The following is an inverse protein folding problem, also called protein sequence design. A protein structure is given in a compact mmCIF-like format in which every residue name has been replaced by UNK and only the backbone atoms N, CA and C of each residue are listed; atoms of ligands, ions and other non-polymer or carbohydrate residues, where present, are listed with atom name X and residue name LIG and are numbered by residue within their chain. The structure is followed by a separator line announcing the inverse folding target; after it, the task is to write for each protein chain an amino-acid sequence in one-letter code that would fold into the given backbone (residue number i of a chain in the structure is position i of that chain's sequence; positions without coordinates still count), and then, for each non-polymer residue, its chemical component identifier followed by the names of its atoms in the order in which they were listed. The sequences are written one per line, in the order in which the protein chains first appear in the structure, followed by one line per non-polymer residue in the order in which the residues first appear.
data_IF_169970835644
#
_entry.id   IF_169970835644
#
_cell.length_a   1.000
_cell.length_b   1.000
_cell.length_c   1.000
_cell.angle_alpha   90.00
_cell.angle_beta   90.00
_cell.angle_gamma   90.00
#
_symmetry.space_group_name_H-M   'P 1'
#
loop_
_entity.id
_entity.type
_entity.pdbx_description
1 polymer ?
#
# COMPACT_ATOMS: atom_id res chain seq x y z
N UNK A 1 -6.47 43.14 -69.53
CA UNK A 1 -7.54 43.47 -68.94
C UNK A 1 -7.53 42.29 -67.89
N UNK A 2 -7.24 43.11 -66.72
CA UNK A 2 -7.47 42.97 -64.90
C UNK A 2 -7.21 41.43 -64.15
N UNK A 3 -6.50 41.88 -64.06
CA UNK A 3 -5.67 40.41 -62.80
C UNK A 3 -7.08 40.65 -61.70
N UNK A 4 -7.04 39.65 -60.50
CA UNK A 4 -7.40 40.07 -59.53
C UNK A 4 -6.65 39.27 -58.38
N UNK A 5 -6.27 39.71 -57.76
CA UNK A 5 -5.50 39.75 -56.15
C UNK A 5 -5.16 38.65 -55.45
N UNK A 6 -4.23 38.58 -54.97
CA UNK A 6 -3.93 37.57 -53.92
C UNK A 6 -4.57 37.91 -52.49
N UNK A 7 -4.88 37.17 -51.90
CA UNK A 7 -5.40 36.52 -50.63
C UNK A 7 -4.48 36.24 -49.72
N UNK A 8 -3.66 37.25 -48.98
CA UNK A 8 -2.42 36.56 -48.10
C UNK A 8 -3.17 36.03 -46.77
N UNK A 9 -3.50 34.57 -46.59
CA UNK A 9 -3.63 33.79 -45.39
C UNK A 9 -2.37 33.88 -44.36
N UNK A 10 -2.36 35.26 -43.18
CA UNK A 10 -1.78 35.20 -42.01
C UNK A 10 -2.14 33.61 -41.07
N UNK A 11 -1.28 33.14 -40.81
CA UNK A 11 -1.73 31.95 -39.84
C UNK A 11 -2.34 32.81 -38.70
N UNK A 12 -3.02 32.12 -37.71
CA UNK A 12 -3.75 32.01 -36.28
C UNK A 12 -2.38 31.71 -35.51
N UNK A 13 -1.99 32.71 -35.24
CA UNK A 13 -0.82 32.24 -34.29
C UNK A 13 -1.07 33.32 -32.79
N UNK A 14 -2.62 32.82 -32.57
CA UNK A 14 -3.24 33.10 -31.17
C UNK A 14 -3.82 32.93 -29.76
N UNK A 15 -3.90 31.26 -30.15
CA UNK A 15 -4.70 30.64 -29.07
C UNK A 15 -3.68 29.50 -27.97
N UNK A 16 -2.63 29.38 -28.45
CA UNK A 16 -1.44 29.00 -27.65
C UNK A 16 -1.30 29.38 -26.26
N UNK A 17 -0.78 30.93 -26.40
CA UNK A 17 0.10 31.77 -25.76
C UNK A 17 -1.07 32.25 -25.09
N UNK A 18 -2.28 32.68 -25.56
CA UNK A 18 -3.64 33.02 -24.72
C UNK A 18 -3.61 31.76 -23.34
N UNK A 19 -4.19 30.31 -23.86
CA UNK A 19 -4.24 29.24 -22.82
C UNK A 19 -3.12 29.30 -21.84
N UNK A 20 -1.75 29.27 -22.34
CA UNK A 20 -0.69 29.26 -21.65
C UNK A 20 -0.76 30.08 -20.30
N UNK A 21 -1.20 31.82 -20.68
CA UNK A 21 -1.20 32.66 -19.62
C UNK A 21 -2.66 32.88 -19.11
N UNK A 22 -3.54 32.28 -19.34
CA UNK A 22 -4.71 32.08 -18.95
C UNK A 22 -4.51 30.38 -17.48
N UNK A 23 -3.56 30.09 -17.74
CA UNK A 23 -3.20 28.64 -17.15
C UNK A 23 -2.34 29.08 -15.82
N UNK A 24 -0.86 30.16 -15.92
CA UNK A 24 -0.35 30.35 -15.24
C UNK A 24 -1.45 31.58 -14.03
N UNK A 25 -2.44 31.59 -14.01
CA UNK A 25 -2.90 32.44 -13.29
C UNK A 25 -3.99 31.91 -12.37
N UNK A 26 -4.38 30.77 -12.45
CA UNK A 26 -5.48 29.50 -11.59
C UNK A 26 -4.75 29.70 -10.33
N UNK A 27 -5.52 29.34 -9.88
CA UNK A 27 -5.69 29.15 -8.20
C UNK A 27 -5.18 27.54 -7.83
N UNK A 28 -6.51 26.97 -8.78
CA UNK A 28 -5.90 25.35 -8.79
C UNK A 28 -5.70 24.85 -10.61
N UNK A 29 -5.07 23.73 -10.89
CA UNK A 29 -5.26 23.01 -12.55
C UNK A 29 -6.49 22.39 -12.21
N UNK A 30 -7.15 22.36 -13.43
CA UNK A 30 -8.43 20.82 -13.77
C UNK A 30 -7.84 19.46 -12.82
N UNK A 31 -8.53 18.75 -12.44
CA UNK A 31 -8.20 17.24 -12.33
C UNK A 31 -7.74 16.67 -13.73
N UNK A 32 -6.74 15.59 -13.12
CA UNK A 32 -6.16 14.88 -14.28
C UNK A 32 -4.99 15.61 -15.35
N UNK A 33 -4.70 16.86 -14.43
CA UNK A 33 -3.70 17.95 -15.09
C UNK A 33 -2.48 18.24 -14.03
N UNK A 34 -1.33 18.74 -14.28
CA UNK A 34 -0.22 18.77 -13.39
C UNK A 34 -0.24 20.44 -13.91
N UNK A 35 0.64 21.60 -13.62
CA UNK A 35 1.32 22.78 -14.20
C UNK A 35 2.52 22.42 -14.71
N UNK A 36 3.03 23.22 -15.34
CA UNK A 36 5.04 22.96 -15.74
C UNK A 36 5.81 22.29 -14.16
N UNK A 37 6.33 21.29 -14.84
CA UNK A 37 7.49 21.29 -13.79
C UNK A 37 7.81 22.26 -13.14
N UNK A 38 8.08 22.31 -11.75
CA UNK A 38 8.76 23.61 -10.85
C UNK A 38 7.69 24.90 -10.94
N UNK A 39 6.21 24.74 -11.28
CA UNK A 39 5.24 25.56 -10.83
C UNK A 39 4.56 25.07 -10.08
N UNK A 40 4.60 25.86 -8.87
CA UNK A 40 3.55 25.31 -7.88
C UNK A 40 1.95 26.71 -7.61
N UNK A 41 0.85 25.85 -7.57
CA UNK A 41 -0.58 26.54 -7.73
C UNK A 41 -0.85 26.91 -6.09
N UNK A 42 -1.52 28.19 -5.59
CA UNK A 42 -1.72 28.60 -4.64
C UNK A 42 -2.39 27.11 -4.13
N UNK A 43 -3.29 26.64 -4.62
CA UNK A 43 -4.37 25.65 -4.33
C UNK A 43 -4.26 24.22 -5.00
N UNK A 44 -4.60 23.23 -4.96
CA UNK A 44 -4.90 22.10 -5.36
C UNK A 44 -6.08 21.32 -5.10
N UNK A 45 -6.47 20.65 -6.31
CA UNK A 45 -7.73 19.77 -5.64
C UNK A 45 -7.07 18.42 -5.04
N UNK A 46 -8.09 18.08 -4.02
CA UNK A 46 -8.06 16.71 -3.56
C UNK A 46 -9.23 15.58 -2.70
N UNK A 47 -9.03 14.51 -2.84
CA UNK A 47 -10.15 14.05 -2.18
C UNK A 47 -9.91 14.01 -0.72
N UNK A 48 -10.67 14.90 0.19
CA UNK A 48 -10.85 15.09 1.22
C UNK A 48 -11.65 14.33 2.44
N UNK A 49 -11.36 14.05 3.52
CA UNK A 49 -12.12 13.63 4.45
C UNK A 49 -12.35 14.89 5.51
N UNK A 50 -13.31 14.76 6.59
CA UNK A 50 -13.45 15.62 7.23
C UNK A 50 -14.24 15.17 8.13
N UNK A 51 -13.84 15.53 9.77
CA UNK A 51 -14.58 15.22 10.97
C UNK A 51 -15.95 15.21 11.42
N UNK A 52 -16.28 15.86 10.58
CA UNK A 52 -17.94 15.75 10.14
C UNK A 52 -18.47 14.91 9.39
N UNK A 53 -17.80 14.10 8.45
CA UNK A 53 -18.01 13.02 7.46
C UNK A 53 -17.74 11.80 7.47
N UNK A 54 -17.17 11.58 8.64
CA UNK A 54 -16.45 10.55 9.11
C UNK A 54 -17.42 9.11 9.16
N UNK A 55 -17.31 8.09 8.61
CA UNK A 55 -17.90 6.90 8.33
C UNK A 55 -18.03 5.97 7.25
N UNK A 56 -18.87 5.70 6.13
CA UNK A 56 -18.74 5.15 5.12
C UNK A 56 -18.25 5.56 4.09
N UNK A 57 -16.96 4.75 3.33
CA UNK A 57 -16.16 5.89 2.75
C UNK A 57 -16.60 6.50 1.77
N UNK A 58 -17.73 5.85 0.80
CA UNK A 58 -17.97 6.53 -0.08
C UNK A 58 -19.01 8.14 0.15
N UNK A 59 -19.49 8.25 1.55
CA UNK A 59 -19.55 9.54 1.71
C UNK A 59 -18.18 10.72 2.54
N UNK A 60 -17.58 9.63 3.02
CA UNK A 60 -16.56 10.40 3.75
C UNK A 60 -15.96 11.22 3.03
N UNK A 61 -15.47 10.80 1.44
CA UNK A 61 -13.95 11.20 0.31
C UNK A 61 -15.37 12.44 -0.34
N UNK A 62 -14.96 13.56 -0.34
CA UNK A 62 -15.45 14.23 -1.41
C UNK A 62 -13.97 15.39 -2.13
N UNK A 63 -14.33 15.97 -3.29
CA UNK A 63 -13.19 16.28 -3.90
C UNK A 63 -13.39 17.77 -3.03
N UNK A 64 -12.65 18.48 -3.18
CA UNK A 64 -12.57 19.81 -2.27
C UNK A 64 -11.18 20.30 -2.74
N UNK A 65 -10.89 21.91 -3.17
CA UNK A 65 -9.78 22.42 -3.44
C UNK A 65 -9.44 23.09 -2.03
N UNK A 66 -7.95 22.55 -1.58
CA UNK A 66 -7.32 22.98 -0.42
C UNK A 66 -6.04 23.79 -0.81
N UNK A 67 -5.28 23.94 0.26
CA UNK A 67 -4.29 24.69 -0.22
C UNK A 67 -3.11 23.55 -0.23
N UNK A 68 -2.22 23.98 -1.41
CA UNK A 68 -0.92 23.25 -1.94
C UNK A 68 -0.15 23.40 -0.94
N UNK A 69 0.62 22.56 -0.07
CA UNK A 69 1.17 22.24 0.83
C UNK A 69 2.84 22.87 0.20
N UNK A 70 3.63 23.05 1.08
CA UNK A 70 4.94 23.98 0.74
C UNK A 70 5.70 22.68 1.84
N UNK A 71 7.32 22.43 1.03
CA UNK A 71 7.98 21.71 1.57
C UNK A 71 8.52 22.56 2.46
N UNK A 72 9.27 21.81 3.66
CA UNK A 72 9.96 22.21 4.95
C UNK A 72 10.83 21.46 4.92
N UNK A 73 11.60 22.06 5.28
CA UNK A 73 13.39 21.22 5.89
C UNK A 73 13.32 20.53 5.50
N UNK A 74 13.90 19.38 5.10
CA UNK A 74 14.20 17.52 4.51
C UNK A 74 12.88 17.28 3.61
N UNK A 75 11.83 18.27 3.12
CA UNK A 75 10.54 17.69 2.70
C UNK A 75 10.42 18.14 1.05
N UNK A 76 9.73 17.56 0.60
CA UNK A 76 9.84 17.35 -0.93
C UNK A 76 8.13 17.40 -1.41
N UNK A 77 8.21 18.21 -1.97
CA UNK A 77 7.02 18.48 -2.97
C UNK A 77 6.94 17.55 -4.40
N UNK A 78 6.09 16.44 -4.32
CA UNK A 78 5.77 16.11 -5.48
C UNK A 78 4.04 16.34 -6.32
N UNK A 79 4.55 16.13 -7.05
CA UNK A 79 3.01 16.43 -8.22
C UNK A 79 3.02 14.78 -8.31
N UNK A 80 1.64 14.75 -8.29
CA UNK A 80 1.02 12.98 -8.21
C UNK A 80 0.61 13.01 -8.89
N UNK A 81 1.36 11.65 -9.88
CA UNK A 81 0.97 11.24 -11.16
C UNK A 81 -0.46 10.21 -11.34
N UNK A 82 0.10 9.18 -10.08
CA UNK A 82 -0.88 8.36 -9.87
C UNK A 82 -0.71 7.47 -8.91
N UNK A 83 -1.65 6.86 -7.98
CA UNK A 83 -1.84 6.83 -6.31
C UNK A 83 -2.37 5.53 -6.23
N UNK A 84 -1.68 4.73 -5.44
CA UNK A 84 -2.51 3.27 -4.60
C UNK A 84 -3.48 3.31 -4.15
N UNK A 85 -4.89 2.11 -4.40
CA UNK A 85 -5.71 2.07 -2.93
C UNK A 85 -5.09 1.43 -2.30
N UNK A 86 -5.47 1.86 -0.97
CA UNK A 86 -4.88 1.02 -0.09
C UNK A 86 -5.82 0.74 1.94
N UNK A 87 -6.00 -0.15 2.14
CA UNK A 87 -7.03 -0.28 3.31
C UNK A 87 -6.70 0.56 4.71
N UNK A 88 -5.53 0.87 4.80
CA UNK A 88 -5.44 2.06 5.50
C UNK A 88 -6.50 3.53 5.46
N UNK A 89 -6.93 3.84 4.32
CA UNK A 89 -7.97 4.75 3.91
C UNK A 89 -9.31 4.43 4.08
N UNK A 90 -9.35 3.30 4.04
CA UNK A 90 -10.99 2.74 4.57
C UNK A 90 -11.06 3.33 6.36
N UNK A 91 -9.71 2.62 6.98
CA UNK A 91 -9.74 3.62 8.18
C UNK A 91 -9.84 4.38 8.84
N UNK A 92 -9.03 5.41 7.84
CA UNK A 92 -8.88 7.22 8.01
C UNK A 92 -10.84 7.43 7.61
N UNK A 93 -10.86 7.07 6.55
CA UNK A 93 -12.39 7.48 6.18
C UNK A 93 -13.95 7.33 7.20
N UNK A 94 -12.98 5.96 8.18
CA UNK A 94 -14.46 5.49 9.18
C UNK A 94 -13.81 6.44 10.48
N UNK A 95 -12.65 6.73 10.54
CA UNK A 95 -12.22 7.14 11.88
C UNK A 95 -11.72 6.06 12.75
N UNK A 96 -11.68 5.23 12.57
CA UNK A 96 -11.15 3.69 13.68
C UNK A 96 -10.12 3.01 12.75
N UNK A 97 -8.89 2.44 13.99
CA UNK A 97 -9.42 2.37 15.41
C UNK A 97 -8.67 3.59 16.03
N UNK A 98 -8.38 4.96 15.05
CA UNK A 98 -7.80 6.25 15.44
C UNK A 98 -8.50 7.16 14.14
N UNK A 99 -9.36 8.48 14.83
CA UNK A 99 -9.52 9.26 14.22
C UNK A 99 -8.02 10.43 13.78
N UNK A 100 -7.78 9.90 12.69
CA UNK A 100 -6.41 10.63 12.27
C UNK A 100 -6.73 12.25 12.13
N UNK A 101 -7.75 12.67 12.20
CA UNK A 101 -7.68 14.43 12.36
C UNK A 101 -7.93 15.10 13.54
N UNK A 102 -8.58 14.10 14.79
CA UNK A 102 -8.30 14.48 15.63
C UNK A 102 -7.07 14.61 16.38
N UNK A 103 -6.47 13.32 16.04
CA UNK A 103 -4.62 12.85 16.50
C UNK A 103 -3.95 13.58 16.21
N UNK A 104 -3.81 14.13 14.60
CA UNK A 104 -2.72 15.00 14.20
C UNK A 104 -3.53 16.91 15.05
N UNK A 105 -4.73 17.25 15.24
CA UNK A 105 -4.75 18.65 15.63
C UNK A 105 -4.42 18.71 17.08
N UNK A 106 -4.69 17.16 17.94
CA UNK A 106 -4.41 17.39 19.30
C UNK A 106 -2.53 17.17 19.43
N UNK A 107 -1.88 17.00 18.24
CA UNK A 107 -1.01 17.19 18.14
C UNK A 107 -0.19 18.27 17.67
N UNK A 108 -0.77 19.69 17.57
CA UNK A 108 -0.76 21.20 17.02
C UNK A 108 -0.94 21.16 15.49
N UNK A 109 -1.24 20.10 15.13
CA UNK A 109 -1.86 20.37 13.40
C UNK A 109 -2.84 21.30 12.97
N UNK A 110 -2.54 22.29 12.51
CA UNK A 110 -3.60 23.06 12.43
C UNK A 110 -5.34 22.51 11.48
N UNK A 111 -4.78 21.73 10.37
CA UNK A 111 -5.95 21.41 9.38
C UNK A 111 -6.96 20.60 10.03
N UNK A 112 -8.13 21.26 9.71
CA UNK A 112 -9.47 20.00 9.99
C UNK A 112 -10.05 19.23 8.88
N UNK A 113 -8.97 18.50 8.10
CA UNK A 113 -9.16 18.01 6.72
C UNK A 113 -8.32 17.04 6.75
N UNK A 114 -8.38 15.84 5.78
CA UNK A 114 -7.14 14.58 5.63
C UNK A 114 -7.41 14.50 4.49
N UNK A 115 -6.36 14.39 3.40
CA UNK A 115 -6.09 14.36 2.42
C UNK A 115 -5.18 13.18 2.54
N UNK A 116 -5.75 11.66 2.24
CA UNK A 116 -5.27 10.44 2.28
C UNK A 116 -4.39 9.49 1.17
N UNK A 117 -3.76 9.18 1.11
CA UNK A 117 -3.46 7.76 0.20
C UNK A 117 -1.52 7.82 0.73
N UNK A 118 -1.78 6.52 0.41
CA UNK A 118 -0.04 6.03 1.20
C UNK A 118 0.60 5.59 0.22
N UNK A 119 0.44 5.64 -1.14
CA UNK A 119 1.06 5.15 -2.13
C UNK A 119 0.83 5.96 -3.16
N UNK A 120 2.12 6.12 -4.09
CA UNK A 120 2.42 7.21 -5.24
C UNK A 120 3.34 6.66 -6.07
N UNK A 121 3.16 7.65 -7.21
CA UNK A 121 4.45 7.81 -8.48
C UNK A 121 4.03 9.37 -8.88
N UNK A 122 5.05 10.01 -9.12
CA UNK A 122 5.16 10.74 -9.67
C UNK A 122 6.02 11.97 -9.95
N UNK A 123 6.33 13.25 -10.10
CA UNK A 123 7.26 14.16 -10.71
C UNK A 123 7.72 14.65 -9.13
N UNK A 124 8.94 15.43 -8.92
CA UNK A 124 9.34 16.16 -7.71
C UNK A 124 8.99 17.81 -8.27
N UNK A 125 8.63 18.60 -7.50
CA UNK A 125 8.13 20.18 -8.13
C UNK A 125 8.93 21.34 -7.17
N UNK A 126 9.18 20.96 -6.15
CA UNK A 126 10.01 21.56 -5.21
C UNK A 126 10.45 20.76 -4.06
N UNK A 127 11.68 21.32 -3.60
CA UNK A 127 12.39 20.72 -2.91
C UNK A 127 12.43 21.99 -1.48
N UNK A 128 12.48 21.44 0.05
CA UNK A 128 12.83 22.25 0.79
C UNK A 128 14.58 22.18 1.43
N UNK A 129 14.78 22.83 2.39
CA UNK A 129 16.22 23.25 2.96
C UNK A 129 16.68 22.02 3.22
N UNK A 130 17.78 21.61 2.78
CA UNK A 130 18.70 20.42 3.34
C UNK A 130 18.56 18.91 2.57
N UNK A 131 17.24 19.32 1.30
CA UNK A 131 17.20 17.75 0.75
C UNK A 131 18.53 18.09 -0.75
N UNK A 132 19.54 16.77 -0.49
CA UNK A 132 20.43 16.91 -1.43
C UNK A 132 19.88 15.28 -2.47
N UNK A 133 19.03 14.31 -1.60
CA UNK A 133 18.90 13.02 -2.39
C UNK A 133 17.87 13.00 -3.66
N UNK A 134 17.16 14.41 -4.18
CA UNK A 134 16.31 14.63 -5.06
C UNK A 134 16.40 15.79 -5.71
N UNK A 135 15.67 15.63 -6.87
CA UNK A 135 16.18 17.40 -7.28
C UNK A 135 14.07 17.69 -8.61
N UNK A 136 14.40 18.56 -8.41
CA UNK A 136 12.95 19.20 -9.21
C UNK A 136 12.86 18.12 -10.37
N UNK A 137 12.15 17.96 -10.86
CA UNK A 137 12.18 16.79 -12.18
C UNK A 137 12.47 15.27 -12.15
N UNK A 138 12.89 15.07 -10.88
CA UNK A 138 13.11 13.39 -11.18
C UNK A 138 11.86 13.08 -10.85
N UNK A 139 11.32 11.74 -11.50
CA UNK A 139 10.12 10.94 -11.66
C UNK A 139 10.54 10.33 -10.13
N UNK A 140 10.08 9.59 -9.09
CA UNK A 140 9.60 9.29 -8.21
C UNK A 140 8.37 8.09 -7.87
N UNK A 141 8.80 7.21 -7.04
CA UNK A 141 7.88 6.46 -6.30
C UNK A 141 7.72 6.49 -4.78
N UNK A 142 6.82 6.81 -4.17
CA UNK A 142 7.23 6.67 -2.66
C UNK A 142 6.82 5.55 -2.07
N UNK A 143 7.69 5.81 -0.76
CA UNK A 143 7.19 4.70 0.21
C UNK A 143 6.42 5.28 1.14
N UNK A 144 6.11 4.60 2.42
CA UNK A 144 5.04 4.72 3.37
C UNK A 144 5.65 5.37 4.66
N UNK A 145 6.82 4.82 4.97
CA UNK A 145 7.28 5.50 6.42
C UNK A 145 7.77 6.16 6.23
N UNK A 146 7.59 6.93 7.51
CA UNK A 146 7.87 8.39 7.94
C UNK A 146 8.48 8.56 9.48
N UNK A 147 9.15 9.28 9.87
CA UNK A 147 9.40 9.35 11.45
C UNK A 147 10.19 10.75 11.33
N UNK A 148 10.21 10.78 12.89
CA UNK A 148 11.16 12.73 12.86
C UNK A 148 12.57 11.76 12.91
N UNK A 149 13.12 12.35 12.26
CA UNK A 149 15.02 12.46 12.01
C UNK A 149 15.29 12.28 13.49
N UNK A 150 15.24 13.56 14.20
CA UNK A 150 15.28 13.66 15.75
C UNK A 150 15.01 13.20 16.63
N UNK A 151 14.27 11.78 16.30
CA UNK A 151 13.70 10.63 17.67
C UNK A 151 14.81 10.29 17.83
N UNK A 152 15.04 10.36 19.39
CA UNK A 152 16.24 9.60 19.82
C UNK A 152 17.09 7.86 19.67
N UNK A 153 15.62 7.37 19.71
CA UNK A 153 15.54 5.98 18.97
C UNK A 153 16.56 5.81 16.66
N UNK A 154 15.80 6.97 16.29
CA UNK A 154 16.56 6.77 14.79
C UNK A 154 17.94 7.43 15.25
N UNK A 155 18.50 8.33 15.85
CA UNK A 155 19.54 9.14 16.13
C UNK A 155 20.42 8.39 16.42
N UNK A 156 19.94 6.98 17.34
CA UNK A 156 21.00 5.60 17.82
C UNK A 156 21.16 4.49 16.86
N UNK A 157 20.68 5.13 15.48
CA UNK A 157 21.05 4.07 14.20
C UNK A 157 19.81 2.60 14.52
N UNK A 158 18.98 2.60 15.05
CA UNK A 158 18.11 2.01 15.22
C UNK A 158 17.15 1.78 14.08
N UNK A 159 15.75 1.14 13.78
CA UNK A 159 14.86 0.29 13.09
C UNK A 159 14.08 1.92 13.33
N UNK A 160 13.98 2.70 12.18
CA UNK A 160 12.70 3.99 12.77
C UNK A 160 11.18 3.62 12.56
N UNK A 161 11.19 2.72 11.94
CA UNK A 161 9.60 2.34 12.18
C UNK A 161 9.57 2.10 13.50
N UNK A 162 10.12 1.58 14.13
CA UNK A 162 9.65 1.44 15.55
C UNK A 162 10.24 2.29 16.66
N UNK A 163 10.32 3.56 16.12
CA UNK A 163 10.91 4.62 16.89
C UNK A 163 9.09 5.25 17.34
N UNK A 164 8.83 5.79 18.43
CA UNK A 164 7.39 6.57 19.20
C UNK A 164 6.91 7.39 17.87
N UNK A 165 8.18 8.30 16.95
CA UNK A 165 7.58 9.26 16.22
C UNK A 165 7.70 8.52 14.74
N UNK A 166 7.28 7.00 14.78
CA UNK A 166 7.41 6.64 13.29
C UNK A 166 5.55 6.50 13.07
N UNK A 167 5.35 7.40 11.70
CA UNK A 167 3.86 7.12 11.38
C UNK A 167 3.98 6.53 9.67
N UNK A 168 2.57 6.27 9.31
CA UNK A 168 2.60 5.88 8.02
C UNK A 168 1.94 7.41 6.97
N UNK A 169 2.74 7.31 6.27
CA UNK A 169 2.70 8.73 5.64
C UNK A 169 0.89 8.62 4.43
N UNK A 170 0.31 9.23 4.52
CA UNK A 170 -1.06 9.81 4.00
C UNK A 170 -1.74 9.05 4.70
N UNK A 171 -1.73 8.33 5.90
CA UNK A 171 -2.97 7.91 6.78
C UNK A 171 -2.42 8.77 8.23
N UNK A 172 -1.55 8.63 8.88
CA UNK A 172 -1.28 9.41 10.01
C UNK A 172 -0.60 10.93 9.56
N UNK A 173 -0.33 10.98 8.82
CA UNK A 173 0.51 12.33 8.14
C UNK A 173 -0.78 12.88 7.80
N UNK A 174 -0.96 14.39 7.01
CA UNK A 174 -1.64 14.64 6.04
C UNK A 174 -0.94 14.80 4.55
N UNK A 175 -2.44 15.31 3.62
CA UNK A 175 -1.30 15.80 2.31
C UNK A 175 -0.63 14.35 1.73
N UNK A 176 -1.25 13.17 2.09
CA UNK A 176 -1.14 11.86 1.35
C UNK A 176 -1.12 11.67 -0.22
N UNK A 177 -1.26 10.77 -1.09
CA UNK A 177 -1.32 10.76 -2.11
C UNK A 177 -2.71 11.25 -3.24
N UNK A 178 -3.66 11.23 -2.61
CA UNK A 178 -4.94 11.94 -3.58
C UNK A 178 -5.43 13.18 -3.29
N UNK A 179 -4.32 13.53 -3.74
CA UNK A 179 -4.34 15.55 -4.15
C UNK A 179 -3.26 15.31 -5.70
N UNK A 180 -3.26 16.48 -6.07
CA UNK A 180 -2.67 16.98 -7.49
C UNK A 180 -1.44 16.84 -7.05
N UNK A 181 -1.08 17.04 -5.52
CA UNK A 181 0.44 17.35 -5.04
C UNK A 181 0.59 16.78 -3.39
N UNK A 182 1.30 16.20 -3.39
CA UNK A 182 2.27 15.36 -1.97
C UNK A 182 2.77 16.01 -0.96
N UNK A 183 2.90 15.97 -0.33
CA UNK A 183 4.27 16.15 0.65
C UNK A 183 5.23 15.22 1.57
N UNK A 184 6.01 14.47 1.21
CA UNK A 184 7.47 13.62 1.79
C UNK A 184 8.56 13.96 2.45
N UNK A 185 8.96 13.24 3.30
CA UNK A 185 9.88 13.34 3.50
C UNK A 185 11.15 12.66 2.20
N UNK A 186 12.14 13.63 2.40
CA UNK A 186 13.23 13.21 0.98
C UNK A 186 13.61 11.68 0.88
N UNK A 187 13.55 11.35 1.86
CA UNK A 187 14.19 9.57 2.00
C UNK A 187 13.40 8.61 1.59
N UNK A 188 12.10 9.46 1.56
CA UNK A 188 11.09 8.52 0.94
C UNK A 188 10.83 8.27 -0.18
N UNK A 189 11.61 8.92 -0.89
CA UNK A 189 11.53 9.35 -2.82
C UNK A 189 12.52 8.10 -3.40
N UNK A 190 11.65 6.86 -3.99
CA UNK A 190 12.39 5.86 -4.50
C UNK A 190 12.49 6.39 -5.60
N UNK A 191 13.73 6.02 -6.57
CA UNK A 191 14.09 6.54 -8.15
C UNK A 191 12.77 5.51 -8.95
N UNK A 192 11.71 6.32 -10.03
CA UNK A 192 10.77 5.25 -10.66
C UNK A 192 11.58 4.41 -11.11
N UNK A 193 11.66 2.56 -10.89
CA UNK A 193 11.81 2.21 -12.36
C UNK A 193 10.98 2.33 -13.47
N UNK A 194 12.43 2.60 -14.36
CA UNK A 194 12.06 3.20 -16.09
C UNK A 194 10.71 2.26 -16.75
N UNK A 195 11.39 1.48 -16.26
CA UNK A 195 9.99 0.13 -17.46
C UNK A 195 8.37 -0.05 -16.66
N UNK A 196 8.26 0.84 -15.25
CA UNK A 196 7.16 0.92 -15.05
C UNK A 196 6.40 2.45 -15.71
N UNK A 197 4.84 2.05 -16.07
CA UNK A 197 4.17 2.87 -16.12
C UNK A 197 3.44 4.23 -14.61
N UNK A 198 3.26 4.68 -14.70
CA UNK A 198 2.85 5.80 -13.46
C UNK A 198 2.03 4.82 -12.57
N UNK A 199 0.89 4.21 -13.02
CA UNK A 199 0.05 3.20 -12.09
C UNK A 199 0.88 2.41 -12.10
N UNK A 200 1.56 2.00 -13.05
CA UNK A 200 2.14 0.53 -11.96
C UNK A 200 2.99 1.21 -10.98
N UNK A 201 4.16 2.16 -11.14
CA UNK A 201 4.81 2.34 -10.05
C UNK A 201 3.91 2.85 -9.31
N UNK A 202 2.73 3.60 -9.16
CA UNK A 202 2.02 3.93 -7.73
C UNK A 202 1.18 2.79 -7.26
N UNK A 203 1.01 1.70 -7.42
CA UNK A 203 -0.07 0.42 -6.79
C UNK A 203 0.53 0.01 -5.87
N UNK A 204 1.71 -0.55 -5.75
CA UNK A 204 2.68 -1.59 -5.15
C UNK A 204 3.63 -0.91 -4.15
N UNK A 205 3.89 -0.10 -4.02
CA UNK A 205 5.06 0.04 -3.20
C UNK A 205 5.13 0.02 -1.56
N UNK A 206 3.98 0.39 -1.19
CA UNK A 206 3.14 0.03 0.36
C UNK A 206 2.63 -1.32 0.42
N UNK A 207 2.02 -1.79 -0.28
CA UNK A 207 2.14 -3.68 -0.14
C UNK A 207 3.24 -4.55 -0.18
N UNK A 208 4.09 -4.11 -1.54
CA UNK A 208 5.03 -4.96 -1.62
C UNK A 208 6.67 -3.88 -0.55
N UNK A 209 6.51 -3.11 -0.18
CA UNK A 209 7.48 -2.98 0.85
C UNK A 209 6.96 -3.43 2.05
N UNK A 210 5.31 -3.47 2.55
CA UNK A 210 5.32 -4.15 3.35
C UNK A 210 5.01 -5.22 3.63
N UNK A 211 4.88 -6.34 2.72
CA UNK A 211 5.35 -7.68 2.44
C UNK A 211 6.86 -8.17 2.92
N UNK A 212 7.78 -7.69 1.96
CA UNK A 212 9.14 -7.01 2.20
C UNK A 212 9.26 -7.38 3.99
N UNK A 213 9.08 -6.31 4.48
CA UNK A 213 9.45 -6.54 5.76
C UNK A 213 8.79 -7.43 6.47
N UNK A 214 7.33 -8.12 6.36
CA UNK A 214 7.37 -8.89 6.83
C UNK A 214 7.54 -10.50 6.82
N UNK A 215 8.17 -10.42 5.61
CA UNK A 215 9.73 -11.58 5.09
C UNK A 215 10.68 -11.31 5.35
N UNK A 216 11.05 -10.52 5.31
CA UNK A 216 12.63 -9.87 5.65
C UNK A 216 13.37 -9.40 7.24
N UNK A 217 12.16 -8.71 7.72
CA UNK A 217 12.94 -7.76 8.81
C UNK A 217 12.82 -8.12 10.00
N UNK A 218 12.65 -9.14 9.59
CA UNK A 218 12.82 -10.04 10.98
C UNK A 218 13.49 -11.17 11.69
N UNK A 219 14.44 -10.63 11.52
CA UNK A 219 15.97 -11.77 11.99
C UNK A 219 15.71 -12.26 13.76
N UNK A 220 16.37 -13.80 13.64
CA UNK A 220 16.43 -14.68 12.45
C UNK A 220 15.39 -15.45 11.49
N UNK A 221 14.06 -15.12 12.06
CA UNK A 221 12.85 -15.47 11.09
C UNK A 221 12.76 -14.45 9.70
N UNK A 222 13.68 -15.22 8.83
CA UNK A 222 13.24 -14.42 7.59
C UNK A 222 12.61 -15.58 6.64
N UNK A 223 12.41 -15.25 5.54
CA UNK A 223 12.14 -16.13 4.44
C UNK A 223 13.35 -16.78 3.74
N UNK A 224 13.81 -17.55 3.61
CA UNK A 224 14.73 -18.63 2.86
C UNK A 224 13.86 -19.52 2.04
N UNK A 225 15.20 -19.94 0.89
CA UNK A 225 15.01 -20.72 0.13
C UNK A 225 14.36 -21.61 0.84
N UNK A 226 13.30 -22.84 -0.10
CA UNK A 226 12.87 -24.12 0.61
C UNK A 226 11.54 -23.87 1.61
N UNK A 227 11.86 -22.79 1.91
CA UNK A 227 11.01 -22.54 3.42
C UNK A 227 9.37 -22.45 2.47
N UNK A 228 8.15 -22.89 3.24
CA UNK A 228 7.03 -23.28 2.90
C UNK A 228 6.43 -21.57 3.42
N UNK A 229 6.01 -20.89 2.91
CA UNK A 229 5.30 -19.49 3.49
C UNK A 229 3.59 -19.60 3.10
N UNK A 230 3.18 -19.72 4.21
CA UNK A 230 1.14 -19.48 4.28
C UNK A 230 1.27 -17.67 4.12
N UNK A 231 0.33 -17.71 2.97
CA UNK A 231 -0.06 -16.32 2.53
C UNK A 231 -1.52 -16.25 2.54
N UNK A 232 -2.19 -15.69 3.61
CA UNK A 232 -3.59 -15.45 3.67
C UNK A 232 -3.88 -13.98 2.90
N UNK A 233 -4.94 -14.22 1.97
CA UNK A 233 -5.59 -13.31 0.85
C UNK A 233 -4.60 -12.89 -0.05
N UNK A 234 -4.05 -14.22 -0.50
CA UNK A 234 -3.28 -14.17 -1.73
C UNK A 234 -3.21 -13.21 -2.69
N UNK A 235 -5.03 -13.27 -3.49
CA UNK A 235 -5.07 -12.42 -4.75
C UNK A 235 -5.10 -11.03 -4.25
N UNK A 236 -4.81 -10.36 -3.27
CA UNK A 236 -5.04 -9.14 -2.47
C UNK A 236 -3.46 -8.78 -3.11
N UNK A 237 -3.19 -6.88 -2.51
CA UNK A 237 -2.20 -6.24 -2.67
C UNK A 237 -1.42 -7.02 -1.51
N UNK A 238 -0.98 -7.34 -0.94
CA UNK A 238 0.43 -7.90 0.22
C UNK A 238 0.55 -8.86 -0.19
N UNK A 239 -0.84 -10.20 -0.59
CA UNK A 239 -0.73 -11.16 -0.83
C UNK A 239 0.30 -11.29 -1.82
N UNK A 240 -0.17 -10.86 -3.40
CA UNK A 240 0.26 -10.79 -4.60
C UNK A 240 1.74 -10.50 -4.31
N UNK A 241 2.26 -9.72 -3.77
CA UNK A 241 3.66 -9.34 -3.47
C UNK A 241 4.00 -10.18 -2.69
N UNK A 242 3.85 -11.10 -1.33
CA UNK A 242 4.47 -11.62 -0.82
C UNK A 242 4.66 -13.06 -1.48
N UNK A 243 3.78 -13.63 -2.27
CA UNK A 243 3.79 -14.90 -3.30
C UNK A 243 5.11 -14.22 -4.46
N UNK A 244 5.15 -13.60 -5.21
CA UNK A 244 6.59 -12.91 -5.66
C UNK A 244 7.37 -12.91 -5.36
N UNK A 245 7.76 -12.42 -4.00
CA UNK A 245 8.85 -12.26 -3.26
C UNK A 245 9.31 -13.53 -2.65
N UNK A 246 8.71 -14.47 -1.91
CA UNK A 246 8.78 -15.72 -1.91
C UNK A 246 8.91 -16.14 -2.92
N UNK A 247 8.65 -16.54 -4.54
CA UNK A 247 9.53 -16.94 -5.50
C UNK A 247 10.62 -16.23 -5.66
N UNK A 248 10.49 -15.34 -5.62
CA UNK A 248 12.17 -14.72 -6.35
C UNK A 248 13.13 -14.72 -5.02
N UNK A 249 13.08 -15.39 -3.77
CA UNK A 249 14.53 -16.45 -3.01
C UNK A 249 14.40 -17.67 -2.96
N UNK A 250 13.23 -18.37 -3.75
CA UNK A 250 12.87 -19.47 -4.07
C UNK A 250 12.39 -20.44 -3.04
N UNK A 251 11.51 -19.76 -2.18
CA UNK A 251 10.55 -20.46 -1.07
C UNK A 251 9.26 -20.86 -1.92
N UNK A 252 8.65 -21.59 -1.19
CA UNK A 252 7.37 -22.05 -1.70
C UNK A 252 6.21 -21.55 -1.22
N UNK A 253 5.53 -20.68 -1.68
CA UNK A 253 4.45 -20.13 -1.52
C UNK A 253 3.22 -21.27 -1.48
N UNK A 254 2.34 -20.96 -0.58
CA UNK A 254 0.65 -21.69 -0.45
C UNK A 254 0.13 -20.54 0.46
N UNK A 255 -0.67 -20.68 -1.03
CA UNK A 255 -1.96 -19.24 -0.66
C UNK A 255 -3.57 -19.77 -0.24
N UNK A 256 -4.23 -18.68 0.59
CA UNK A 256 -5.23 -18.84 1.11
C UNK A 256 -6.59 -17.69 0.36
N UNK A 257 -7.46 -18.19 -0.13
CA UNK A 257 -8.11 -17.35 -0.83
C UNK A 257 -9.63 -17.98 -0.53
N UNK A 258 -10.91 -16.88 -1.25
CA UNK A 258 -11.80 -16.97 -1.10
C UNK A 258 -12.48 -17.81 -2.19
N UNK A 259 -12.31 -18.05 -3.26
CA UNK A 259 -12.83 -18.43 -4.37
C UNK A 259 -11.64 -19.09 -5.64
N UNK A 260 -11.99 -19.83 -6.79
CA UNK A 260 -11.11 -20.37 -7.14
C UNK A 260 -10.55 -19.71 -8.34
N UNK A 261 -11.10 -18.50 -8.72
CA UNK A 261 -10.65 -17.45 -9.65
C UNK A 261 -9.32 -16.59 -9.31
N UNK A 262 -9.56 -16.42 -7.80
CA UNK A 262 -8.73 -15.92 -6.85
C UNK A 262 -7.08 -16.46 -6.85
N UNK A 263 -7.50 -17.96 -6.42
CA UNK A 263 -6.74 -19.21 -6.52
C UNK A 263 -5.70 -19.01 -8.02
N UNK A 264 -6.37 -19.80 -9.12
CA UNK A 264 -6.05 -19.04 -10.31
C UNK A 264 -5.05 -18.01 -10.70
N UNK A 265 -5.20 -16.90 -10.29
CA UNK A 265 -4.73 -15.64 -10.43
C UNK A 265 -3.41 -15.34 -9.79
N UNK A 266 -3.50 -16.15 -8.22
CA UNK A 266 -1.94 -16.24 -7.15
C UNK A 266 -1.21 -17.49 -8.25
N UNK A 267 -1.84 -18.34 -8.55
CA UNK A 267 -1.00 -19.54 -9.51
C UNK A 267 -0.05 -18.26 -10.83
N UNK A 268 -0.63 -18.04 -11.14
CA UNK A 268 0.07 -17.05 -12.50
C UNK A 268 0.83 -16.15 -11.83
N UNK A 269 0.95 -15.35 -10.64
CA UNK A 269 2.07 -14.83 -9.89
C UNK A 269 3.11 -15.76 -9.36
N UNK A 270 3.03 -17.13 -8.75
CA UNK A 270 3.75 -17.96 -8.96
C UNK A 270 3.92 -19.00 -7.58
N UNK A 271 2.77 -18.92 -6.64
CA UNK A 271 2.30 -19.76 -5.68
C UNK A 271 2.21 -21.62 -6.41
N UNK A 272 2.71 -21.96 -5.33
CA UNK A 272 2.96 -23.49 -5.48
C UNK A 272 1.30 -24.33 -5.83
N UNK A 273 0.23 -23.50 -4.83
CA UNK A 273 -1.02 -24.14 -5.48
C UNK A 273 -1.71 -23.12 -3.95
N UNK A 274 -3.29 -23.16 -3.83
CA UNK A 274 -3.56 -22.51 -3.23
C UNK A 274 -5.14 -23.67 -3.00
N UNK A 275 -5.98 -22.89 -0.76
CA UNK A 275 -6.53 -23.30 -0.64
C UNK A 275 -8.08 -22.58 -0.51
N UNK A 276 -9.07 -22.80 -1.08
CA UNK A 276 -9.90 -22.32 -0.74
C UNK A 276 -10.64 -22.00 0.55
N UNK A 277 -10.70 -21.21 1.59
CA UNK A 277 -10.98 -21.49 2.17
C UNK A 277 -12.57 -21.46 3.34
N UNK A 278 -13.09 -21.41 1.85
CA UNK A 278 -14.60 -22.20 2.11
C UNK A 278 -15.07 -23.97 2.35
N UNK A 279 -13.82 -24.41 2.00
CA UNK A 279 -13.71 -25.72 2.03
C UNK A 279 -13.47 -26.16 3.50
N UNK A 280 -13.44 -24.89 4.79
CA UNK A 280 -12.93 -25.26 6.15
C UNK A 280 -13.93 -24.46 7.23
N UNK A 281 -14.28 -25.54 8.12
CA UNK A 281 -15.28 -24.69 9.00
C UNK A 281 -14.77 -24.19 10.44
N UNK A 282 -13.98 -24.19 10.70
CA UNK A 282 -13.09 -24.64 12.22
C UNK A 282 -12.77 -22.43 12.23
N UNK A 283 -12.91 -21.66 11.43
CA UNK A 283 -12.18 -20.14 11.77
C UNK A 283 -12.49 -19.59 13.10
N UNK A 284 -11.86 -18.59 13.33
CA UNK A 284 -12.11 -17.52 14.20
C UNK A 284 -11.84 -18.41 15.73
N UNK A 285 -12.70 -18.13 17.25
CA UNK A 285 -11.77 -18.30 18.16
C UNK A 285 -11.92 -20.07 18.59
N UNK A 286 -10.79 -20.42 19.39
CA UNK A 286 -11.03 -22.07 19.34
C UNK A 286 -11.45 -22.07 20.45
N UNK A 287 -12.58 -22.93 20.74
CA UNK A 287 -13.84 -23.48 21.55
C UNK A 287 -12.44 -23.23 23.14
N UNK A 288 -13.08 -23.48 24.26
CA UNK A 288 -12.62 -23.03 25.62
C UNK A 288 -11.85 -24.46 25.75
N UNK A 289 -10.79 -24.64 26.41
CA UNK A 289 -9.32 -25.90 26.38
C UNK A 289 -10.20 -26.97 27.38
N UNK A 290 -11.52 -26.35 28.34
CA UNK A 290 -12.27 -27.40 29.05
C UNK A 290 -13.25 -28.07 28.06
N UNK A 291 -13.18 -27.43 27.05
CA UNK A 291 -14.18 -27.93 26.00
C UNK A 291 -13.74 -29.32 25.03
N UNK A 292 -13.68 -30.04 25.51
CA UNK A 292 -13.01 -31.40 25.05
C UNK A 292 -13.43 -32.03 23.35
N UNK A 293 -14.86 -31.74 23.42
CA UNK A 293 -15.50 -31.92 22.58
C UNK A 293 -15.21 -30.85 21.35
N UNK A 294 -15.45 -29.50 21.55
CA UNK A 294 -15.17 -28.15 20.52
C UNK A 294 -13.50 -28.61 20.25
N UNK A 295 -12.84 -28.70 21.49
CA UNK A 295 -11.29 -28.81 21.09
C UNK A 295 -10.85 -29.96 20.41
N UNK A 296 -11.66 -30.70 20.17
CA UNK A 296 -11.01 -32.64 19.34
C UNK A 296 -12.00 -31.61 18.19
N UNK A 297 -12.95 -31.39 17.44
CA UNK A 297 -13.58 -31.21 16.61
C UNK A 297 -12.38 -29.37 15.77
N UNK A 298 -12.38 -28.51 16.12
CA UNK A 298 -11.25 -27.63 15.69
C UNK A 298 -10.33 -27.88 15.48
N UNK A 299 -9.00 -28.90 16.44
CA UNK A 299 -8.17 -29.71 16.08
C UNK A 299 -8.21 -30.91 15.04
N UNK A 300 -9.22 -30.99 15.04
CA UNK A 300 -9.68 -31.84 12.91
C UNK A 300 -9.81 -31.24 12.47
N UNK A 301 -10.21 -29.98 12.33
CA UNK A 301 -10.31 -28.77 11.02
C UNK A 301 -9.04 -28.34 10.89
N UNK A 302 -8.31 -27.91 12.13
CA UNK A 302 -6.98 -27.09 11.61
C UNK A 302 -5.77 -27.79 11.21
N UNK A 303 -6.25 -29.52 11.64
CA UNK A 303 -5.21 -31.02 10.83
C UNK A 303 -5.33 -30.89 9.54
N UNK A 304 -7.18 -30.82 9.25
CA UNK A 304 -6.97 -30.79 8.29
C UNK A 304 -6.48 -30.12 6.83
N UNK A 305 -6.73 -28.87 7.46
CA UNK A 305 -6.20 -27.43 6.54
C UNK A 305 -4.41 -27.86 6.56
N UNK A 306 -4.11 -27.99 7.90
CA UNK A 306 -2.44 -28.16 7.85
C UNK A 306 -2.13 -29.27 7.10
N UNK A 307 -3.04 -30.32 6.49
CA UNK A 307 -2.87 -31.69 5.30
C UNK A 307 -2.92 -31.33 4.01
N UNK A 308 -3.66 -30.15 3.82
CA UNK A 308 -3.73 -29.62 2.76
C UNK A 308 -2.91 -28.67 2.02
N UNK A 309 -2.32 -27.91 2.87
CA UNK A 309 -0.71 -27.29 3.23
C UNK A 309 0.50 -28.69 2.50
N UNK A 310 0.49 -29.40 3.17
CA UNK A 310 1.35 -30.97 2.81
C UNK A 310 0.98 -31.23 1.53
N UNK A 311 -0.46 -31.29 0.79
CA UNK A 311 -1.01 -32.14 -0.12
C UNK A 311 0.05 -30.91 -1.24
N UNK A 312 -0.36 -29.62 -1.08
CA UNK A 312 -0.26 -28.73 -1.94
C UNK A 312 1.52 -28.81 -2.19
N UNK A 313 2.52 -28.87 -1.28
CA UNK A 313 3.58 -28.77 -1.32
C UNK A 313 4.38 -30.06 -1.97
N UNK A 314 3.41 -31.19 -1.30
CA UNK A 314 3.81 -32.71 -2.17
C UNK A 314 5.10 -33.33 -0.79
N UNK A 315 4.75 -32.50 0.40
CA UNK A 315 6.08 -33.56 1.43
C UNK A 315 4.88 -32.73 2.47
N UNK A 316 5.40 -33.70 3.75
CA UNK A 316 4.93 -33.30 5.13
C UNK A 316 5.75 -31.68 5.89
N UNK A 317 5.34 -30.87 5.20
CA UNK A 317 6.30 -29.61 5.76
C UNK A 317 5.23 -28.50 5.88
N UNK A 318 6.09 -28.30 7.44
CA UNK A 318 5.00 -27.23 7.95
C UNK A 318 5.22 -26.01 7.52
N UNK A 319 4.34 -24.88 7.52
CA UNK A 319 5.16 -23.08 6.85
C UNK A 319 6.02 -22.88 7.85
N UNK A 320 6.96 -22.39 7.66
CA UNK A 320 8.06 -21.56 8.39
C UNK A 320 7.69 -20.15 8.38
N UNK A 321 6.85 -19.61 7.70
CA UNK A 321 6.59 -18.32 7.69
C UNK A 321 4.90 -18.32 7.33
N UNK A 322 3.99 -17.62 8.16
CA UNK A 322 2.96 -17.24 7.57
C UNK A 322 2.53 -15.66 7.48
N UNK A 323 2.33 -15.57 6.49
CA UNK A 323 1.99 -14.13 6.16
C UNK A 323 0.58 -13.62 6.58
N UNK A 324 0.71 -12.97 7.40
CA UNK A 324 -1.01 -12.73 8.49
C UNK A 324 -1.56 -11.45 8.21
N UNK A 325 -2.97 -11.36 7.87
CA UNK A 325 -3.48 -9.83 7.75
C UNK A 325 -5.08 -10.08 8.16
N UNK A 326 -5.61 -11.38 8.18
CA UNK A 326 -7.37 -11.00 8.70
C UNK A 326 -7.07 -10.70 10.18
N UNK A 327 -6.38 -11.64 10.84
CA UNK A 327 -6.25 -11.60 12.10
C UNK A 327 -7.36 -12.36 13.13
N UNK A 328 -8.35 -11.83 13.89
CA UNK A 328 -9.50 -12.59 14.78
C UNK A 328 -10.02 -13.81 14.48
N UNK A 329 -10.08 -13.62 12.59
CA UNK A 329 -10.43 -14.97 12.23
C UNK A 329 -9.55 -16.08 11.91
N UNK A 330 -8.56 -15.87 11.64
CA UNK A 330 -7.05 -16.49 10.94
C UNK A 330 -5.69 -17.15 12.14
N UNK A 331 -5.44 -16.31 13.13
CA UNK A 331 -4.44 -16.37 13.67
C UNK A 331 -4.28 -17.68 14.52
N UNK A 332 -5.40 -18.31 14.99
CA UNK A 332 -5.82 -19.24 15.55
C UNK A 332 -4.88 -20.99 14.71
N UNK A 333 -5.51 -20.59 13.67
CA UNK A 333 -4.98 -21.61 13.12
C UNK A 333 -3.67 -21.13 12.35
N UNK A 334 -3.13 -20.09 12.00
CA UNK A 334 -2.00 -19.23 11.73
C UNK A 334 -0.90 -19.73 12.60
N UNK A 335 -1.57 -19.91 14.48
CA UNK A 335 -0.18 -20.38 14.93
C UNK A 335 -0.17 -21.78 14.94
N UNK A 336 -1.54 -22.68 14.95
CA UNK A 336 -1.76 -24.05 15.24
C UNK A 336 -0.51 -24.97 13.68
N UNK A 337 -0.92 -23.83 12.59
CA UNK A 337 0.00 -24.32 11.04
C UNK A 337 1.25 -24.31 11.39
N UNK A 338 2.10 -23.53 11.85
CA UNK A 338 3.34 -22.77 11.55
C UNK A 338 4.22 -24.04 12.03
N UNK A 339 5.53 -24.05 11.22
CA UNK A 339 5.96 -25.53 11.89
C UNK A 339 6.75 -24.73 13.18
N UNK A 340 7.69 -25.98 14.02
CA UNK A 340 8.11 -25.30 15.28
C UNK A 340 9.37 -24.27 15.03
N UNK A 341 9.71 -23.56 15.92
CA UNK A 341 10.64 -22.50 15.73
C UNK A 341 9.90 -21.35 14.71
N UNK A 342 9.14 -21.67 13.97
CA UNK A 342 8.05 -20.73 12.73
C UNK A 342 7.55 -19.38 13.50
N UNK A 343 7.76 -18.44 12.19
CA UNK A 343 6.85 -17.24 12.67
C UNK A 343 5.42 -16.97 12.15
N UNK A 344 4.90 -16.48 12.81
CA UNK A 344 3.42 -15.80 12.09
C UNK A 344 3.58 -14.47 12.26
N UNK A 345 3.55 -13.26 10.96
CA UNK A 345 3.90 -12.35 10.80
C UNK A 345 2.33 -11.72 10.79
N UNK A 346 2.22 -10.43 11.61
CA UNK A 346 0.71 -9.58 11.24
C UNK A 346 0.90 -8.15 11.00
N UNK A 347 0.33 -7.92 9.99
CA UNK A 347 0.51 -6.72 9.58
C UNK A 347 -0.91 -5.90 9.43
N UNK A 348 -2.01 -6.18 9.48
CA UNK A 348 -3.28 -5.62 10.03
C UNK A 348 -4.19 -6.72 10.49
N UNK A 349 -5.56 -6.63 11.05
CA UNK A 349 -6.80 -6.78 11.64
C UNK A 349 -8.26 -6.80 10.81
N UNK A 350 -8.19 -7.22 9.57
CA UNK A 350 -9.77 -7.24 8.60
C UNK A 350 -10.60 -7.69 9.07
N UNK A 351 -10.41 -8.66 9.66
CA UNK A 351 -11.54 -9.64 9.97
C UNK A 351 -12.01 -9.42 11.86
N UNK A 352 -11.22 -8.52 12.11
CA UNK A 352 -11.44 -8.06 13.54
C UNK A 352 -9.97 -8.45 14.52
N UNK A 353 -9.36 -7.52 15.93
CA UNK A 353 -8.44 -7.25 16.64
C UNK A 353 -8.37 -8.40 17.92
N UNK A 354 -9.19 -9.00 17.73
CA UNK A 354 -9.54 -9.72 19.10
C UNK A 354 -9.59 -11.50 19.13
N UNK A 355 -7.92 -11.43 18.28
CA UNK A 355 -7.66 -12.93 18.18
C UNK A 355 -7.69 -13.93 19.64
N UNK A 356 -8.15 -14.99 19.68
CA UNK A 356 -7.76 -15.94 20.74
C UNK A 356 -7.14 -17.36 20.52
N UNK A 357 -5.72 -16.80 21.40
CA UNK A 357 -4.80 -17.89 20.93
C UNK A 357 -4.93 -19.17 21.98
N UNK A 358 -4.73 -20.56 21.52
CA UNK A 358 -4.38 -21.51 22.49
C UNK A 358 -2.61 -21.50 22.56
N UNK A 359 -2.37 -20.94 23.85
CA UNK A 359 -0.83 -20.84 24.07
C UNK A 359 -0.03 -22.07 23.87
N UNK A 360 -0.53 -23.36 24.47
CA UNK A 360 -0.03 -24.79 24.42
C UNK A 360 0.71 -24.81 23.28
N UNK A 361 0.07 -24.35 22.04
CA UNK A 361 0.28 -24.54 20.46
C UNK A 361 1.42 -23.41 20.14
N UNK A 362 1.81 -22.52 20.70
CA UNK A 362 2.44 -21.22 21.12
C UNK A 362 3.76 -22.15 21.40
N UNK A 363 3.93 -22.51 22.82
CA UNK A 363 5.44 -22.19 23.79
C UNK A 363 5.64 -23.51 23.57
N UNK A 364 4.86 -24.78 23.34
CA UNK A 364 5.69 -25.94 23.24
C UNK A 364 5.98 -26.18 22.05
N UNK A 365 6.11 -25.17 21.02
CA UNK A 365 6.97 -25.23 19.69
C UNK A 365 7.60 -23.97 19.57
N UNK A 366 7.90 -23.24 20.47
CA UNK A 366 8.53 -21.94 20.56
C UNK A 366 8.05 -20.97 19.31
N UNK A 367 7.37 -20.85 18.96
CA UNK A 367 6.85 -20.12 17.89
C UNK A 367 6.79 -18.74 18.04
N UNK A 368 6.89 -17.83 16.78
CA UNK A 368 7.01 -16.68 17.01
C UNK A 368 5.77 -15.52 16.72
N UNK A 369 5.00 -14.86 17.16
CA UNK A 369 4.11 -14.07 16.64
C UNK A 369 4.42 -12.46 16.92
N UNK A 370 4.72 -12.19 15.49
CA UNK A 370 5.49 -10.66 15.26
C UNK A 370 4.44 -9.44 14.52
N UNK A 371 4.14 -8.33 15.43
CA UNK A 371 3.35 -7.42 14.81
C UNK A 371 4.69 -6.58 13.91
N UNK A 372 3.92 -5.96 12.58
CA UNK A 372 4.71 -5.89 11.54
C UNK A 372 4.07 -4.30 11.33
N UNK A 373 4.74 -3.50 10.78
CA UNK A 373 4.66 -2.33 10.68
C UNK A 373 5.16 -1.33 9.63
N UNK A 374 4.81 -0.84 8.61
CA UNK A 374 5.32 -0.11 7.80
C UNK A 374 6.71 -0.76 6.87
N UNK A 375 7.44 0.59 6.61
CA UNK A 375 8.79 -0.15 6.09
C UNK A 375 10.06 0.98 6.37
N UNK A 376 11.07 0.54 6.64
CA UNK A 376 12.31 1.73 6.54
C UNK A 376 13.17 1.56 4.86
N UNK A 377 13.89 2.59 5.10
CA UNK A 377 14.95 2.93 3.35
C UNK A 377 15.03 1.37 3.35
N UNK A 378 15.99 0.91 3.84
CA UNK A 378 16.68 -0.37 3.49
C UNK A 378 15.42 -1.24 2.56
N UNK A 379 14.78 -1.50 3.39
CA UNK A 379 13.73 -2.50 2.84
C UNK A 379 13.14 -1.42 1.31
N UNK A 380 12.57 -0.96 1.47
CA UNK A 380 12.16 -0.02 0.37
C UNK A 380 13.06 0.42 -0.55
N UNK A 381 14.04 0.52 -0.55
CA UNK A 381 15.29 0.31 -1.93
C UNK A 381 15.63 -1.17 -1.95
N UNK A 382 15.45 -1.76 -1.59
CA UNK A 382 15.92 -3.45 -1.62
C UNK A 382 14.64 -3.91 -2.40
N UNK A 383 13.39 -3.67 -1.86
CA UNK A 383 11.84 -3.98 -2.73
C UNK A 383 11.99 -3.31 -4.45
N UNK A 384 12.29 -1.61 -4.17
CA UNK A 384 12.55 -1.42 -5.29
C UNK A 384 13.36 -1.97 -6.22
N UNK A 385 14.71 -2.34 -6.10
CA UNK A 385 15.37 -3.25 -6.76
C UNK A 385 14.66 -4.29 -7.58
N UNK A 386 14.12 -4.90 -6.47
CA UNK A 386 13.35 -6.50 -7.31
C UNK A 386 12.64 -5.89 -8.36
N UNK A 387 11.19 -4.31 -8.40
CA UNK A 387 10.68 -4.08 -9.34
C UNK A 387 11.45 -3.82 -10.11
N UNK A 388 12.69 -2.86 -10.26
CA UNK A 388 13.87 -2.22 -11.26
C UNK A 388 14.42 -3.19 -12.45
N UNK A 389 14.62 -4.02 -11.43
CA UNK A 389 15.14 -5.36 -11.98
C UNK A 389 14.38 -6.68 -12.90
N UNK A 390 12.80 -6.17 -12.79
CA UNK A 390 11.94 -6.76 -13.25
C UNK A 390 11.56 -8.25 -13.29
N UNK A 391 12.60 -8.55 -11.31
CA UNK A 391 12.54 -9.78 -10.96
C UNK A 391 10.89 -10.14 -10.24
N UNK A 392 10.41 -9.39 -10.04
CA UNK A 392 9.07 -8.97 -9.57
C UNK A 392 8.00 -7.72 -10.37
N UNK A 393 6.99 -7.93 -10.06
CA UNK A 393 5.72 -6.83 -11.17
C UNK A 393 5.12 -6.52 -9.71
N UNK A 394 3.81 -4.93 -10.59
CA UNK A 394 3.23 -4.41 -9.44
C UNK A 394 1.88 -5.74 -8.97
N UNK A 395 1.61 -6.34 -10.03
CA UNK A 395 0.57 -7.08 -9.78
C UNK A 395 -0.74 -6.10 -9.93
N UNK A 396 -0.85 -4.96 -10.77
CA UNK A 396 -1.93 -4.06 -10.79
C UNK A 396 -2.71 -4.67 -11.74
N UNK A 397 -4.10 -4.60 -11.02
CA UNK A 397 -5.30 -5.59 -11.56
C UNK A 397 -6.23 -4.40 -12.15
N UNK A 398 -6.27 -3.10 -10.99
CA UNK A 398 -7.50 -2.39 -11.89
C UNK A 398 -6.90 -0.89 -12.16
N UNK A 399 -7.30 0.40 -12.74
CA UNK A 399 -7.03 1.42 -12.63
C UNK A 399 -8.53 2.29 -12.75
N UNK A 400 -8.52 3.39 -11.86
CA UNK A 400 -9.51 4.27 -12.33
C UNK A 400 -9.36 5.25 -12.45
N UNK A 401 -10.28 6.37 -12.02
CA UNK A 401 -10.32 8.18 -12.18
C UNK A 401 -10.05 8.47 -10.77
N UNK A 402 -9.71 9.51 -10.52
CA UNK A 402 -9.68 10.05 -9.48
C UNK A 402 -11.07 10.31 -8.90
N UNK A 403 -12.04 10.94 -9.15
CA UNK A 403 -13.67 10.67 -9.02
C UNK A 403 -14.13 9.29 -8.32
N UNK A 404 -13.28 8.04 -8.63
CA UNK A 404 -13.89 6.69 -8.20
C UNK A 404 -13.02 6.30 -6.80
N UNK A 405 -11.92 7.40 -6.11
CA UNK A 405 -11.29 7.43 -4.99
C UNK A 405 -12.60 6.82 -3.66
N UNK A 406 -13.55 7.46 -3.62
CA UNK A 406 -14.46 6.72 -2.82
C UNK A 406 -15.26 5.46 -2.93
N UNK A 407 -15.70 5.59 -4.19
CA UNK A 407 -16.46 4.02 -4.32
C UNK A 407 -15.05 2.62 -4.61
N UNK A 408 -13.56 3.06 -4.54
CA UNK A 408 -12.84 2.04 -4.91
C UNK A 408 -12.60 2.13 -3.09
N UNK A 409 -12.84 2.40 -2.35
CA UNK A 409 -12.65 2.11 -1.15
C UNK A 409 -13.83 1.54 -0.09
N UNK A 410 -14.98 2.09 -0.62
CA UNK A 410 -16.04 1.26 -0.26
C UNK A 410 -16.21 -0.18 -0.68
N UNK A 411 -16.01 -0.16 -1.89
CA UNK A 411 -16.03 -1.71 -2.47
C UNK A 411 -15.11 -2.21 -1.53
N UNK A 412 -13.64 -1.98 -0.79
CA UNK A 412 -12.52 -2.37 -0.48
C UNK A 412 -13.19 -2.71 1.03
N UNK A 413 -14.07 -2.09 1.53
CA UNK A 413 -14.40 -1.66 2.99
C UNK A 413 -15.51 -3.22 2.68
N UNK A 414 -16.66 -3.32 1.82
CA UNK A 414 -17.26 -4.21 1.65
C UNK A 414 -16.87 -6.30 1.24
N UNK A 415 -15.19 -6.43 1.04
CA UNK A 415 -14.96 -7.42 0.71
C UNK A 415 -14.78 -7.30 -0.92
N UNK A 416 -15.55 -6.51 -1.66
CA UNK A 416 -15.46 -6.46 -2.90
C UNK A 416 -14.13 -5.69 -3.84
N UNK A 417 -12.85 -6.80 -3.63
CA UNK A 417 -11.25 -6.37 -4.06
C UNK A 417 -11.61 -6.93 -5.47
N UNK A 418 -10.51 -5.73 -6.57
CA UNK A 418 -9.95 -6.76 -7.69
C UNK A 418 -8.98 -6.86 -7.05
N UNK A 419 -8.66 -8.08 -8.11
CA UNK A 419 -7.27 -9.12 -7.76
C UNK A 419 -5.88 -8.35 -8.37
N UNK A 420 -4.90 -8.36 -7.08
CA UNK A 420 -3.78 -7.58 -7.14
C UNK A 420 -3.72 -6.27 -6.49
N UNK A 421 -3.19 -4.93 -7.32
CA UNK A 421 -3.49 -3.87 -6.82
C UNK A 421 -4.27 -3.08 -7.54
N UNK A 422 -4.48 -2.11 -7.23
CA UNK A 422 -5.68 -1.02 -7.38
C UNK A 422 -4.68 0.40 -7.68
N UNK A 423 -4.74 1.51 -8.82
CA UNK A 423 -4.40 2.88 -8.74
C UNK A 423 -5.40 3.58 -9.68
N UNK A 424 -4.85 4.86 -8.78
CA UNK A 424 -6.25 5.98 -9.41
C UNK A 424 -4.92 6.81 -10.80
N UNK A 425 -5.23 7.01 -11.13
CA UNK A 425 -4.84 8.67 -12.22
C UNK A 425 -5.49 9.73 -11.54
N UNK A 426 -4.36 9.87 -10.88
CA UNK A 426 -3.76 11.84 -10.44
C UNK A 426 -3.64 13.00 -11.73
N UNK A 427 -2.93 12.67 -11.85
CA UNK A 427 -1.63 13.85 -12.85
C UNK A 427 -1.47 13.14 -14.16
N UNK A 428 -1.53 12.11 -14.30
CA UNK A 428 -1.69 11.23 -15.72
C UNK A 428 -2.73 11.25 -16.44
N UNK A 429 -2.52 12.31 -17.58
CA UNK A 429 -4.11 12.28 -18.07
C UNK A 429 -4.55 11.30 -18.97
N UNK A 430 -3.94 9.97 -18.95
CA UNK A 430 -3.97 8.53 -19.73
C UNK A 430 -3.14 7.51 -18.94
N UNK A 431 -3.51 5.89 -18.82
CA UNK A 431 -2.74 5.08 -18.56
C UNK A 431 -1.79 4.46 -19.69
N UNK A 432 -0.90 4.22 -19.07
CA UNK A 432 0.07 3.68 -20.10
C UNK A 432 1.63 4.66 -20.03
N UNK A 433 1.38 5.50 -19.65
CA UNK A 433 2.27 6.89 -19.55
C UNK A 433 3.38 6.53 -18.88
N UNK A 434 4.20 7.26 -18.55
CA UNK A 434 6.23 6.98 -17.77
C UNK A 434 6.61 6.00 -18.08
N UNK A 435 6.22 5.18 -19.15
CA UNK A 435 7.48 4.21 -19.59
C UNK A 435 9.01 5.05 -20.49
N UNK A 436 10.24 4.39 -20.11
CA UNK A 436 11.40 5.11 -20.90
C UNK A 436 11.91 3.94 -21.48
#
# INVERSE_FOLDING_TARGET
MRNPSCIDSQPLLGSSHLRERELSTMSAYPIGTLPPVGEVPPTMFAQVIRSNRLGEPRDAFKIEEVPTPKPKRGEVLVGVMAAGINYNNVWAARGIPIDVIAARQKAGEPEDFHVGGSDAAGIVYAIGEGVTSVKVGDEVAIHHGWWDADDPWVLAGKDPMIARSSKTWGYQTNYGAFGQFTIVQDHQCLPKAPSLTWEEAAASTLCGTTAYRMMFGWQPHVTKKDDVVLVWGGSGGVGSMAIQLAKAVGAIPVVVVSDDERGEFCMKLGAKGYINRKDFTHWGTPPHWTDDAGQKAWTAGARAFGAKIWEIVGEKKDPAIVIEHPGEATVPTSIFVAEPGGMVVICAGTSGYSAVVDLRYHWTRQKRFQGSHGTNDEQAIEYNKLLTSGAIHPALGEVLAFDQIPEAHQRMHEGDLALGNTAILIGAPTRGLGKK
#
